data_IF_419691513446
#
_entry.id   IF_419691513446
#
_cell.length_a   1.000
_cell.length_b   1.000
_cell.length_c   1.000
_cell.angle_alpha   90.00
_cell.angle_beta   90.00
_cell.angle_gamma   90.00
#
_symmetry.space_group_name_H-M   'P 1'
#
loop_
_entity.id
_entity.type
_entity.pdbx_description
1 polymer ?
#
# COMPACT_ATOMS: atom_id res chain seq x y z
N UNK A 1 13.58 7.15 1.59
CA UNK A 1 14.26 7.80 2.88
C UNK A 1 12.63 8.10 3.60
N UNK A 2 12.00 8.59 3.29
CA UNK A 2 9.92 8.60 3.89
C UNK A 2 10.16 7.49 4.72
N UNK A 3 10.41 6.13 4.06
CA UNK A 3 10.01 4.83 4.58
C UNK A 3 10.33 4.66 5.84
N UNK A 4 12.16 5.04 6.20
CA UNK A 4 12.71 4.94 7.72
C UNK A 4 12.33 6.23 8.77
N UNK A 5 11.84 7.28 7.95
CA UNK A 5 11.19 8.50 8.59
C UNK A 5 9.87 8.25 9.39
N UNK A 6 8.78 7.65 8.00
CA UNK A 6 7.76 6.83 9.05
C UNK A 6 8.33 5.74 10.35
N UNK A 7 9.10 4.66 9.86
CA UNK A 7 9.41 3.84 10.87
C UNK A 7 9.48 4.01 11.79
N UNK A 8 10.49 5.57 11.79
CA UNK A 8 10.94 6.30 13.32
C UNK A 8 9.60 7.12 13.70
N UNK A 9 8.77 7.91 13.03
CA UNK A 9 7.95 8.49 13.53
C UNK A 9 6.81 7.62 14.65
N UNK A 10 6.37 6.29 13.71
CA UNK A 10 5.65 5.51 14.25
C UNK A 10 6.38 4.36 16.09
N UNK A 11 7.55 4.70 15.90
CA UNK A 11 7.91 3.74 16.76
C UNK A 11 8.47 5.39 18.09
N UNK A 12 8.77 6.43 18.17
CA UNK A 12 8.96 7.40 18.67
C UNK A 12 7.23 7.99 19.31
N UNK A 13 6.19 7.33 18.36
CA UNK A 13 4.90 8.04 18.61
C UNK A 13 4.77 9.55 18.42
N UNK A 14 5.52 9.65 17.30
CA UNK A 14 5.38 11.06 16.79
C UNK A 14 4.35 11.20 15.63
N UNK A 15 3.22 10.87 16.38
CA UNK A 15 2.07 11.18 15.00
C UNK A 15 1.59 11.90 14.11
N UNK A 16 1.96 13.23 14.04
CA UNK A 16 1.89 14.62 13.67
C UNK A 16 2.99 14.38 12.37
N UNK A 17 4.24 14.07 12.30
CA UNK A 17 5.08 13.79 11.37
C UNK A 17 4.85 12.22 10.56
N UNK A 18 4.04 11.02 11.35
CA UNK A 18 3.49 10.11 10.80
C UNK A 18 2.71 10.66 9.69
N UNK A 19 1.86 11.37 9.76
CA UNK A 19 0.37 11.44 9.23
C UNK A 19 1.48 12.55 8.04
N UNK A 20 1.98 13.24 8.03
CA UNK A 20 3.03 14.20 7.15
C UNK A 20 3.99 12.72 6.58
N UNK A 21 4.51 11.93 6.73
CA UNK A 21 5.56 11.11 6.05
C UNK A 21 4.16 10.07 5.17
N UNK A 22 2.93 9.80 5.51
CA UNK A 22 1.64 9.11 5.24
C UNK A 22 1.49 10.06 3.63
N UNK A 23 1.10 11.06 4.00
CA UNK A 23 0.43 11.99 3.11
C UNK A 23 1.74 12.26 2.01
N UNK A 24 3.15 12.45 1.99
CA UNK A 24 3.78 12.43 1.26
C UNK A 24 3.77 11.30 0.07
N UNK A 25 4.22 10.31 1.20
CA UNK A 25 3.90 8.37 0.29
C UNK A 25 2.71 8.62 -0.61
N UNK A 26 1.71 9.21 -0.17
CA UNK A 26 0.58 8.62 -0.86
C UNK A 26 0.20 9.35 -1.92
N UNK A 27 0.96 10.93 -2.20
CA UNK A 27 1.48 11.64 -3.33
C UNK A 27 2.61 11.08 -4.04
N UNK A 28 3.29 10.62 -3.92
CA UNK A 28 4.76 9.76 -4.74
C UNK A 28 4.30 8.42 -4.91
N UNK A 29 3.31 8.16 -4.52
CA UNK A 29 2.87 6.91 -5.02
C UNK A 29 3.56 6.31 -6.53
N UNK A 30 4.14 5.44 -6.76
CA UNK A 30 4.18 4.83 -8.08
C UNK A 30 4.41 3.62 -8.22
N UNK A 31 4.06 2.93 -9.19
CA UNK A 31 3.98 0.97 -9.60
C UNK A 31 5.24 -0.01 -8.70
N UNK A 32 6.48 1.03 -9.34
CA UNK A 32 7.44 0.35 -7.96
C UNK A 32 7.73 0.26 -6.73
N UNK A 33 6.81 1.15 -6.08
CA UNK A 33 7.06 1.40 -5.03
C UNK A 33 5.75 1.29 -4.02
N UNK A 34 4.49 0.99 -4.48
CA UNK A 34 3.61 0.85 -3.96
C UNK A 34 3.67 -0.57 -3.00
N UNK A 35 4.26 -1.72 -3.53
CA UNK A 35 4.07 -2.90 -3.35
C UNK A 35 5.02 -2.84 -1.70
N UNK A 36 6.25 -1.68 -1.45
CA UNK A 36 6.78 -1.75 -0.74
C UNK A 36 6.29 -0.53 0.42
N UNK A 37 5.56 0.83 -0.33
CA UNK A 37 4.81 1.23 0.72
C UNK A 37 3.72 0.39 1.38
N UNK A 38 2.81 -0.28 0.92
CA UNK A 38 1.67 -1.35 1.14
C UNK A 38 2.53 -2.02 2.51
N UNK A 39 3.23 -2.85 2.23
CA UNK A 39 4.26 -3.85 3.66
C UNK A 39 4.89 -2.65 4.45
N UNK A 40 4.86 -1.76 4.29
CA UNK A 40 4.91 -0.87 5.40
C UNK A 40 4.20 -0.57 6.11
N UNK A 41 3.10 0.27 5.28
CA UNK A 41 1.71 0.39 5.94
C UNK A 41 1.05 -0.29 6.85
N UNK A 42 1.40 -1.90 6.83
CA UNK A 42 1.09 -2.64 7.00
C UNK A 42 1.49 -2.92 8.34
N UNK A 43 2.68 -2.90 8.55
CA UNK A 43 3.67 -2.94 9.24
C UNK A 43 3.75 -2.21 10.89
N UNK A 44 3.27 -0.95 10.26
CA UNK A 44 3.16 0.34 10.58
C UNK A 44 1.81 0.91 11.34
N UNK A 45 0.86 -0.10 10.56
CA UNK A 45 -0.19 -0.10 11.01
C UNK A 45 -1.22 1.29 10.98
N UNK A 46 -0.42 2.13 9.31
CA UNK A 46 -1.03 3.31 8.90
C UNK A 46 -2.41 2.85 7.62
N UNK A 47 -3.39 3.03 8.71
CA UNK A 47 -4.79 2.46 7.91
C UNK A 47 -4.74 3.73 6.87
N UNK A 48 -4.72 4.84 6.75
CA UNK A 48 -4.85 5.95 5.93
C UNK A 48 -3.73 5.68 4.56
N UNK A 49 -2.53 5.67 4.71
CA UNK A 49 -1.57 5.38 3.79
C UNK A 49 -1.70 3.30 3.03
N UNK A 50 -2.45 2.83 4.13
CA UNK A 50 -2.86 1.33 3.63
C UNK A 50 -4.11 0.99 2.64
N UNK A 51 -5.26 2.63 2.94
CA UNK A 51 -6.34 2.40 2.06
C UNK A 51 -5.78 3.49 0.77
N UNK A 52 -5.18 4.46 1.00
CA UNK A 52 -4.67 5.18 -0.20
C UNK A 52 -3.81 3.95 -1.28
N UNK A 53 -2.73 2.77 -0.75
CA UNK A 53 -2.24 2.33 -1.57
C UNK A 53 -3.00 1.11 -1.84
N UNK A 54 -4.18 0.78 -1.53
CA UNK A 54 -4.99 -0.10 -1.35
C UNK A 54 -6.21 0.56 -3.44
N UNK A 55 -6.71 2.03 -3.10
CA UNK A 55 -7.39 2.67 -4.30
C UNK A 55 -6.32 2.58 -4.89
N UNK A 56 -5.25 2.94 -5.39
CA UNK A 56 -4.26 2.99 -6.08
C UNK A 56 -4.04 1.29 -6.71
N UNK A 57 -3.81 0.42 -5.85
CA UNK A 57 -3.57 -0.83 -6.69
C UNK A 57 -5.21 -1.31 -7.27
N UNK A 58 -5.95 -0.92 -6.81
CA UNK A 58 -7.62 -1.47 -7.03
C UNK A 58 -7.57 -0.87 -8.79
N UNK A 59 -6.57 -0.33 -9.41
CA UNK A 59 -6.92 0.02 -11.06
C UNK A 59 -6.51 -1.20 -11.80
N UNK A 60 -7.09 -1.72 -12.60
CA UNK A 60 -6.57 -3.16 -13.45
C UNK A 60 -5.10 -2.84 -13.75
N UNK A 61 -4.89 -1.45 -14.74
CA UNK A 61 -3.48 -1.51 -15.39
C UNK A 61 -2.30 -1.44 -14.53
N UNK A 62 -2.91 -0.71 -13.30
CA UNK A 62 -1.65 -0.49 -12.42
C UNK A 62 -1.10 -1.60 -11.54
N UNK A 63 -2.81 -2.42 -11.03
CA UNK A 63 -2.22 -4.06 -10.59
C UNK A 63 -1.43 -4.96 -11.09
N UNK A 64 -1.62 -4.79 -12.71
CA UNK A 64 -1.09 -5.91 -13.43
C UNK A 64 0.54 -5.41 -13.67
N UNK A 65 0.71 -3.95 -13.42
CA UNK A 65 2.60 -3.50 -13.61
C UNK A 65 3.09 -3.79 -12.51
N UNK A 66 1.76 -3.53 -11.26
CA UNK A 66 2.43 -3.94 -9.88
C UNK A 66 3.15 -5.44 -9.30
N UNK A 67 1.91 -6.22 -10.00
CA UNK A 67 2.27 -7.56 -9.96
C UNK A 67 3.62 -7.99 -11.03
N UNK A 68 3.95 -7.33 -11.70
CA UNK A 68 5.48 -7.64 -13.02
C UNK A 68 6.68 -6.98 -11.95
N UNK A 69 6.69 -6.39 -10.38
CA UNK A 69 7.33 -5.52 -9.97
C UNK A 69 8.12 -6.86 -8.86
N UNK A 70 9.52 -6.87 -8.61
CA UNK A 70 10.17 -7.66 -7.77
C UNK A 70 9.35 -7.53 -5.98
N UNK A 71 8.75 -6.04 -6.39
CA UNK A 71 8.43 -5.80 -5.12
C UNK A 71 7.34 -6.24 -4.25
N UNK A 72 6.39 -6.53 -5.07
CA UNK A 72 5.01 -7.25 -5.33
C UNK A 72 5.52 -8.78 -4.79
N UNK A 73 6.54 -9.86 -5.45
CA UNK A 73 6.82 -10.69 -5.03
C UNK A 73 7.39 -10.85 -3.32
N UNK A 74 8.49 -9.86 -3.08
CA UNK A 74 8.37 -9.35 -1.60
C UNK A 74 7.08 -9.05 -0.66
N UNK A 75 6.19 -8.27 -0.84
CA UNK A 75 4.74 -8.04 -0.49
C UNK A 75 4.46 -9.56 -0.12
N UNK A 76 4.40 -10.34 -0.90
CA UNK A 76 3.44 -11.76 -1.32
C UNK A 76 3.80 -12.39 -0.09
N UNK A 77 5.08 -12.86 -0.26
CA UNK A 77 6.12 -13.35 0.80
C UNK A 77 6.40 -13.09 2.37
N UNK A 78 6.14 -11.59 2.53
CA UNK A 78 6.03 -10.74 3.74
C UNK A 78 4.81 -10.30 4.05
N UNK A 79 4.05 -10.19 3.56
CA UNK A 79 2.03 -9.85 4.02
C UNK A 79 1.46 -10.14 3.47
N UNK A 80 1.30 -11.97 3.67
CA UNK A 80 -0.26 -12.65 3.23
C UNK A 80 -1.40 -12.22 3.61
N UNK A 81 -1.90 -11.49 4.46
CA UNK A 81 -3.16 -11.17 4.58
C UNK A 81 -3.32 -9.80 3.80
N UNK A 82 -2.50 -9.26 3.38
CA UNK A 82 -2.31 -8.35 1.91
C UNK A 82 -3.37 -8.19 0.77
N UNK A 83 -2.47 -9.64 0.46
CA UNK A 83 -3.11 -10.62 -0.87
C UNK A 83 -4.36 -10.33 -1.05
N UNK A 84 -4.73 -11.21 0.73
CA UNK A 84 -6.49 -11.45 0.39
C UNK A 84 -7.19 -9.97 0.67
N UNK A 85 -6.79 -9.29 1.22
CA UNK A 85 -7.68 -8.16 1.25
C UNK A 85 -7.49 -7.50 -0.33
N UNK A 86 -6.66 -7.86 -1.24
CA UNK A 86 -6.43 -6.72 -2.34
C UNK A 86 -7.62 -8.15 -3.41
N UNK A 87 -7.54 -9.39 -3.26
CA UNK A 87 -8.41 -10.22 -3.73
C UNK A 87 -9.88 -9.68 -2.94
N UNK A 88 -10.13 -9.34 -2.05
CA UNK A 88 -11.28 -9.22 -2.06
C UNK A 88 -11.84 -7.79 -2.68
N UNK A 89 -11.16 -6.73 -2.98
CA UNK A 89 -11.57 -5.54 -3.34
C UNK A 89 -11.48 -5.62 -4.91
N UNK A 90 -10.57 -6.51 -5.19
CA UNK A 90 -10.67 -6.95 -6.66
C UNK A 90 -12.59 -7.23 -7.13
N UNK A 91 -12.28 -8.88 -6.43
CA UNK A 91 -14.07 -9.16 -5.86
C UNK A 91 -15.18 -8.28 -6.13
N UNK A 92 -14.57 -7.27 -5.58
CA UNK A 92 -16.05 -5.80 -4.87
C UNK A 92 -15.88 -5.12 -6.18
N UNK A 93 -15.43 -5.22 -7.16
CA UNK A 93 -14.95 -4.15 -8.38
C UNK A 93 -15.40 -5.04 -9.63
N UNK A 94 -15.01 -6.43 -9.61
CA UNK A 94 -15.94 -7.27 -10.42
C UNK A 94 -17.43 -7.02 -10.55
N UNK A 95 -17.82 -7.29 -9.07
CA UNK A 95 -19.02 -7.36 -8.81
C UNK A 95 -19.74 -5.67 -8.87
N UNK A 96 -19.19 -4.77 -9.19
CA UNK A 96 -19.67 -3.59 -9.25
C UNK A 96 -19.78 -2.99 -10.53
N UNK A 97 -19.34 -3.47 -12.15
CA UNK A 97 -19.27 -4.07 -12.85
C UNK A 97 -20.55 -3.56 -13.67
N UNK A 98 -21.26 -2.76 -14.00
CA UNK A 98 -22.29 -2.34 -15.01
C UNK A 98 -22.45 -3.64 -16.16
N UNK A 99 -23.32 -4.69 -16.20
CA UNK A 99 -23.54 -5.24 -17.39
C UNK A 99 -23.77 -3.92 -19.16
#
# INVERSE_FOLDING_TARGET
MLQHLLAAADRYGMERLRLVCEEKLCRDLSVNMVATTLALAEQHRCAQLKAACLEFVASPGVLTAVMQTDGFEHLRISCPPILTELLEMLAEQISKAPK
#
